data_IF_568141847001
#
_entry.id   IF_568141847001
#
_cell.length_a   1.000
_cell.length_b   1.000
_cell.length_c   1.000
_cell.angle_alpha   90.00
_cell.angle_beta   90.00
_cell.angle_gamma   90.00
#
_symmetry.space_group_name_H-M   'P 1'
#
loop_
_entity.id
_entity.type
_entity.pdbx_description
1 polymer ?
#
# COMPACT_ATOMS: atom_id res chain seq x y z
N UNK A 1 -10.90 -15.30 16.34
CA UNK A 1 -12.20 -15.06 15.02
C UNK A 1 -11.63 -14.85 13.88
N UNK A 2 -11.92 -15.86 12.86
CA UNK A 2 -11.53 -15.90 11.25
C UNK A 2 -12.11 -14.71 11.04
N UNK A 3 -11.39 -14.18 9.85
CA UNK A 3 -11.47 -12.69 9.24
C UNK A 3 -11.82 -13.64 7.81
N UNK A 4 -12.82 -12.93 7.11
CA UNK A 4 -13.59 -13.26 6.25
C UNK A 4 -12.79 -13.50 4.95
N UNK A 5 -12.90 -14.49 4.41
CA UNK A 5 -11.93 -15.11 3.26
C UNK A 5 -12.21 -13.77 2.06
N UNK A 6 -11.60 -12.95 1.79
CA UNK A 6 -11.52 -12.40 0.57
C UNK A 6 -11.52 -13.03 -1.14
N UNK A 7 -12.27 -12.71 -1.82
CA UNK A 7 -12.15 -13.23 -3.30
C UNK A 7 -10.43 -12.85 -3.68
N UNK A 8 -10.20 -13.57 -4.50
CA UNK A 8 -8.40 -13.46 -5.13
C UNK A 8 -9.00 -11.98 -5.88
N UNK A 9 -10.02 -11.94 -7.05
CA UNK A 9 -9.78 -10.62 -6.91
C UNK A 9 -10.13 -9.17 -6.81
N UNK A 10 -10.35 -9.55 -5.29
CA UNK A 10 -10.45 -8.14 -4.47
C UNK A 10 -9.21 -8.10 -3.81
N UNK A 11 -8.79 -9.49 -3.37
CA UNK A 11 -6.91 -9.40 -3.12
C UNK A 11 -5.94 -7.89 -4.14
N UNK A 12 -6.48 -8.90 -5.51
CA UNK A 12 -5.42 -8.38 -6.41
C UNK A 12 -5.63 -6.97 -6.51
N UNK A 13 -7.05 -6.43 -6.73
CA UNK A 13 -7.55 -4.79 -6.31
C UNK A 13 -5.90 -3.86 -5.27
N UNK A 14 -6.55 -4.54 -4.16
CA UNK A 14 -5.71 -3.62 -3.24
C UNK A 14 -4.49 -3.99 -3.17
N UNK A 15 -4.01 -5.22 -3.56
CA UNK A 15 -2.42 -5.03 -3.42
C UNK A 15 -2.21 -4.12 -5.05
N UNK A 16 -2.93 -4.06 -5.90
CA UNK A 16 -2.62 -3.05 -6.84
C UNK A 16 -2.70 -1.56 -6.70
N UNK A 17 -3.37 -1.41 -5.60
CA UNK A 17 -3.21 0.29 -4.75
C UNK A 17 -2.37 0.15 -4.24
N UNK A 18 -1.90 -0.82 -3.11
CA UNK A 18 -0.64 -0.59 -2.41
C UNK A 18 0.60 -0.23 -2.94
N UNK A 19 0.65 -1.11 -4.43
CA UNK A 19 1.72 -0.31 -5.63
C UNK A 19 1.48 0.58 -5.92
N UNK A 20 0.59 1.45 -6.13
CA UNK A 20 0.17 2.73 -6.86
C UNK A 20 0.36 3.94 -5.35
N UNK A 21 0.80 3.49 -4.66
CA UNK A 21 0.78 4.33 -3.70
C UNK A 21 1.56 5.28 -3.64
N UNK A 22 2.93 4.96 -4.10
CA UNK A 22 4.90 5.87 -4.42
C UNK A 22 3.97 6.54 -5.67
N UNK A 23 3.47 6.08 -6.48
CA UNK A 23 2.81 7.38 -8.16
C UNK A 23 1.95 8.00 -7.64
N UNK A 24 1.06 7.79 -6.83
CA UNK A 24 -0.07 8.76 -6.17
C UNK A 24 0.73 9.59 -5.58
N UNK A 25 1.59 9.65 -4.74
CA UNK A 25 2.35 10.66 -4.00
C UNK A 25 3.11 11.37 -5.22
N UNK A 26 3.67 10.54 -5.82
CA UNK A 26 4.20 11.80 -7.07
C UNK A 26 3.59 12.84 -7.85
N UNK A 27 2.38 12.50 -8.55
CA UNK A 27 1.41 12.91 -9.09
C UNK A 27 0.78 13.94 -8.23
N UNK A 28 0.42 13.67 -7.19
CA UNK A 28 -0.28 14.75 -6.29
C UNK A 28 0.96 15.87 -5.94
N UNK A 29 2.00 15.03 -5.75
CA UNK A 29 3.06 16.54 -5.41
C UNK A 29 3.81 17.10 -6.76
N UNK A 30 3.30 16.64 -7.55
CA UNK A 30 4.27 17.22 -9.00
C UNK A 30 2.84 18.26 -9.06
N UNK A 31 1.40 17.97 -9.38
CA UNK A 31 0.14 18.68 -9.24
C UNK A 31 0.58 19.96 -8.44
N UNK A 32 0.83 19.71 -7.15
CA UNK A 32 1.04 21.15 -5.70
C UNK A 32 1.95 21.88 -6.91
N UNK A 33 3.25 21.35 -6.48
CA UNK A 33 5.10 21.81 -7.17
C UNK A 33 4.31 22.71 -8.46
N UNK A 34 4.18 22.79 -9.38
CA UNK A 34 3.49 23.24 -10.75
C UNK A 34 2.05 23.99 -10.48
N UNK A 35 1.58 24.18 -9.13
CA UNK A 35 0.23 24.68 -9.27
C UNK A 35 -0.48 24.48 -10.63
N UNK A 36 -0.54 23.01 -11.12
CA UNK A 36 -1.04 22.67 -12.39
C UNK A 36 -3.29 22.89 -11.60
N UNK A 37 -3.49 23.66 -12.77
CA UNK A 37 -5.21 23.62 -12.47
C UNK A 37 -5.75 21.91 -13.07
N UNK A 38 -5.61 21.25 -11.68
CA UNK A 38 -6.04 19.22 -11.91
C UNK A 38 -7.46 19.75 -11.16
N UNK A 39 -8.71 18.80 -12.00
CA UNK A 39 -9.93 18.73 -11.61
C UNK A 39 -9.71 18.36 -10.30
N UNK A 40 -10.44 19.32 -9.15
CA UNK A 40 -10.58 19.26 -8.06
C UNK A 40 -11.28 18.16 -7.41
N UNK A 41 -12.15 17.16 -8.61
CA UNK A 41 -12.55 15.56 -8.00
C UNK A 41 -11.36 14.84 -7.94
N UNK A 42 -10.60 14.59 -8.88
CA UNK A 42 -9.32 14.36 -9.02
C UNK A 42 -7.99 14.11 -8.26
N UNK A 43 -8.20 15.13 -7.38
CA UNK A 43 -7.05 15.64 -6.79
C UNK A 43 -7.78 14.87 -5.20
N UNK A 44 -9.21 15.33 -4.69
CA UNK A 44 -9.58 14.71 -3.92
C UNK A 44 -9.17 12.98 -3.63
N UNK A 45 -9.61 12.64 -5.11
CA UNK A 45 -9.70 11.07 -5.29
C UNK A 45 -8.28 10.61 -4.76
N UNK A 46 -7.35 11.25 -5.66
CA UNK A 46 -5.98 10.67 -4.86
C UNK A 46 -5.60 10.93 -3.62
N UNK A 47 -5.81 12.34 -3.12
CA UNK A 47 -5.72 12.89 -1.70
C UNK A 47 -6.36 11.43 -0.53
N UNK A 48 -7.53 11.10 -0.79
CA UNK A 48 -8.08 10.08 -0.45
C UNK A 48 -7.48 9.09 -0.09
N UNK A 49 -6.68 8.48 -1.54
CA UNK A 49 -6.45 7.20 -1.54
C UNK A 49 -5.23 7.26 -0.87
N UNK A 50 -4.30 7.80 -1.04
CA UNK A 50 -3.50 8.56 -0.20
C UNK A 50 -2.91 8.30 1.42
N UNK A 51 -4.23 9.10 1.57
CA UNK A 51 -4.53 8.69 3.19
C UNK A 51 -4.94 7.51 3.62
N UNK A 52 -5.62 6.67 2.89
CA UNK A 52 -6.15 5.46 2.98
C UNK A 52 -4.79 4.82 3.40
N UNK A 53 -3.69 4.54 3.09
CA UNK A 53 -2.72 4.00 2.52
C UNK A 53 -1.45 4.19 3.93
N UNK A 54 -1.71 5.41 3.87
CA UNK A 54 -0.87 6.02 5.12
C UNK A 54 -1.42 5.71 6.65
N UNK A 55 -2.85 5.37 6.69
CA UNK A 55 -3.41 5.01 7.52
C UNK A 55 -2.95 3.49 7.92
N UNK A 56 -3.10 2.94 6.78
CA UNK A 56 -2.64 1.42 6.48
C UNK A 56 -1.20 1.01 7.49
N UNK A 57 -0.26 1.95 7.04
CA UNK A 57 1.36 2.09 7.19
C UNK A 57 1.42 2.75 8.79
N UNK A 58 0.21 2.96 9.40
CA UNK A 58 0.41 3.56 10.81
C UNK A 58 0.13 2.66 11.79
N UNK A 59 -0.51 1.62 10.92
CA UNK A 59 -0.78 0.56 12.13
C UNK A 59 0.18 -0.82 11.67
N UNK A 60 1.34 -0.28 10.85
CA UNK A 60 2.53 -1.17 11.22
C UNK A 60 3.27 -1.07 12.34
N UNK A 61 4.45 -2.27 12.60
CA UNK A 61 5.21 -1.64 13.40
C UNK A 61 6.55 -1.53 12.97
N UNK A 62 7.40 -1.11 13.52
CA UNK A 62 9.14 -0.24 12.66
C UNK A 62 9.45 -1.49 11.66
N UNK A 63 9.05 -2.88 12.05
CA UNK A 63 9.63 -3.96 10.92
C UNK A 63 8.66 -3.72 9.33
N UNK A 64 7.67 -3.92 10.56
CA UNK A 64 6.45 -3.87 9.11
C UNK A 64 6.73 -2.60 7.87
N UNK A 65 7.04 -1.40 8.22
CA UNK A 65 7.28 -0.20 7.95
C UNK A 65 8.47 -0.41 6.88
N UNK A 66 9.44 -1.39 7.54
CA UNK A 66 10.87 -1.10 6.80
C UNK A 66 10.32 -2.34 5.41
N UNK A 67 9.79 -3.26 5.80
CA UNK A 67 9.38 -4.07 4.51
C UNK A 67 8.32 -3.56 3.74
N UNK A 68 7.36 -3.28 4.15
CA UNK A 68 6.31 -2.02 3.27
C UNK A 68 6.79 -1.28 2.39
N UNK A 69 7.95 -0.19 2.75
CA UNK A 69 8.83 0.40 1.98
C UNK A 69 9.66 -0.51 0.76
N UNK A 70 9.46 -1.41 1.14
CA UNK A 70 10.54 -2.54 0.05
C UNK A 70 10.03 -3.20 -0.96
N UNK A 71 9.07 -3.62 -0.42
CA UNK A 71 8.17 -4.15 -1.31
C UNK A 71 7.07 -3.09 -2.23
N UNK A 72 6.40 -2.27 -1.50
CA UNK A 72 5.82 -1.18 -2.22
C UNK A 72 6.31 -0.10 -3.04
N UNK A 73 7.20 0.44 -2.40
CA UNK A 73 8.05 1.49 -2.94
C UNK A 73 9.36 1.44 -3.56
N UNK A 74 9.74 0.28 -3.62
CA UNK A 74 11.02 -0.18 -4.30
C UNK A 74 11.16 -1.17 -4.79
N UNK A 75 9.93 -2.12 -5.08
CA UNK A 75 9.16 -3.32 -5.80
C UNK A 75 9.86 -3.83 -5.60
N UNK A 76 10.59 -4.41 -4.58
CA UNK A 76 11.60 -5.25 -3.80
C UNK A 76 10.78 -6.92 -4.25
N UNK A 77 11.13 -7.46 -4.67
CA UNK A 77 10.50 -9.12 -4.79
C UNK A 77 10.99 -9.77 -3.35
N UNK A 78 10.27 -11.02 -3.24
CA UNK A 78 10.99 -11.99 -1.93
C UNK A 78 12.59 -11.88 -2.00
N UNK A 79 13.14 -12.32 -3.14
CA UNK A 79 14.14 -12.70 -3.38
C UNK A 79 15.40 -11.92 -3.15
N UNK A 80 15.11 -10.74 -3.60
CA UNK A 80 15.56 -9.28 -2.42
C UNK A 80 15.53 -9.29 -0.96
N UNK A 81 14.03 -9.22 -0.76
CA UNK A 81 13.83 -8.77 0.58
C UNK A 81 14.75 -9.76 1.24
N UNK A 82 15.00 -11.17 1.32
CA UNK A 82 15.47 -12.35 1.64
C UNK A 82 16.98 -12.26 1.71
N UNK A 83 17.70 -11.65 0.21
CA UNK A 83 19.01 -11.68 0.29
C UNK A 83 19.52 -10.33 1.07
N UNK A 84 18.50 -9.16 1.21
CA UNK A 84 19.32 -7.83 1.56
C UNK A 84 18.81 -8.16 3.13
N UNK A 85 18.03 -8.23 3.64
CA UNK A 85 17.42 -8.33 5.05
C UNK A 85 17.11 -9.53 5.62
N UNK A 86 17.35 -10.88 5.19
CA UNK A 86 16.86 -11.99 5.80
C UNK A 86 15.56 -12.36 6.13
N UNK A 87 14.55 -11.80 4.89
CA UNK A 87 13.72 -11.61 5.32
C UNK A 87 13.03 -13.24 4.65
N UNK A 88 12.12 -13.86 5.68
CA UNK A 88 11.57 -15.33 5.22
C UNK A 88 10.45 -14.89 4.38
N UNK A 89 9.72 -16.05 3.30
CA UNK A 89 8.92 -16.17 2.21
C UNK A 89 7.33 -16.28 3.33
N UNK A 90 7.35 -16.60 4.22
CA UNK A 90 6.13 -16.71 5.42
C UNK A 90 5.92 -14.87 5.65
N UNK A 91 7.15 -14.34 6.05
CA UNK A 91 6.65 -13.07 6.77
C UNK A 91 6.94 -12.08 5.57
N UNK A 92 7.28 -12.12 4.46
CA UNK A 92 7.01 -11.55 3.08
C UNK A 92 5.82 -11.45 2.92
N UNK A 93 5.19 -12.84 2.44
CA UNK A 93 3.85 -12.57 2.13
C UNK A 93 2.82 -12.41 3.18
N UNK A 94 3.22 -12.47 4.57
CA UNK A 94 2.13 -12.53 5.88
C UNK A 94 2.06 -10.60 5.89
N UNK A 95 2.83 -10.26 5.56
CA UNK A 95 3.00 -8.79 5.35
C UNK A 95 2.11 -8.04 4.45
N UNK A 96 2.58 -8.35 3.70
CA UNK A 96 1.12 -8.25 2.36
C UNK A 96 -0.04 -8.01 2.49
N UNK A 97 -0.37 -9.61 3.43
CA UNK A 97 -1.59 -9.58 3.14
C UNK A 97 -1.55 -9.28 4.53
N UNK A 98 -1.24 -8.63 5.08
CA UNK A 98 -1.64 -7.96 6.41
C UNK A 98 -1.97 -6.13 5.77
N UNK A 99 -1.40 -5.86 4.98
CA UNK A 99 -1.06 -4.97 4.07
C UNK A 99 -3.22 -4.68 3.26
N UNK A 100 -3.07 -6.12 2.93
CA UNK A 100 -4.10 -6.00 1.97
C UNK A 100 -5.46 -5.84 2.96
N UNK A 101 -5.84 -6.54 4.01
CA UNK A 101 -6.70 -6.76 4.75
C UNK A 101 -6.54 -5.21 5.14
N UNK A 102 -5.56 -4.43 5.67
CA UNK A 102 -5.82 -3.09 6.70
C UNK A 102 -6.35 -2.32 5.78
N UNK A 103 -6.12 -2.28 4.68
CA UNK A 103 -6.40 -1.68 3.42
C UNK A 103 -8.09 -1.57 2.99
N UNK A 104 -8.23 -3.15 3.07
CA UNK A 104 -9.57 -3.35 2.72
C UNK A 104 -10.86 -2.58 4.09
N UNK A 105 -10.18 -3.61 5.16
CA UNK A 105 -10.84 -2.33 6.24
C UNK A 105 -10.93 -0.72 6.47
N UNK A 106 -10.05 0.06 5.85
CA UNK A 106 -10.24 1.08 6.00
C UNK A 106 -10.74 1.49 4.65
N UNK A 107 -11.02 0.93 3.40
CA UNK A 107 -11.93 1.31 2.41
C UNK A 107 -13.54 1.01 2.73
N UNK A 108 -14.07 0.14 3.62
CA UNK A 108 -15.06 -0.43 4.36
C UNK A 108 -15.46 -1.41 3.85
N UNK A 109 -14.67 -2.74 2.74
CA UNK A 109 -14.84 -3.53 2.14
C UNK A 109 -15.01 -4.90 3.03
N UNK A 110 -14.34 -4.33 4.50
CA UNK A 110 -14.48 -5.69 5.36
C UNK A 110 -14.83 -5.22 6.56
#
# INVERSE_FOLDING_TARGET
MSKAKMPIEVKKYYKRELYQYRKNKDILDDIIAKKEKANTRNILFLHRRIENIETVISKLNSFEKEVFDMIFNQNCDWLYCKTVRNIDKSTYYNIINKCIYLLAEEEGEI
#
